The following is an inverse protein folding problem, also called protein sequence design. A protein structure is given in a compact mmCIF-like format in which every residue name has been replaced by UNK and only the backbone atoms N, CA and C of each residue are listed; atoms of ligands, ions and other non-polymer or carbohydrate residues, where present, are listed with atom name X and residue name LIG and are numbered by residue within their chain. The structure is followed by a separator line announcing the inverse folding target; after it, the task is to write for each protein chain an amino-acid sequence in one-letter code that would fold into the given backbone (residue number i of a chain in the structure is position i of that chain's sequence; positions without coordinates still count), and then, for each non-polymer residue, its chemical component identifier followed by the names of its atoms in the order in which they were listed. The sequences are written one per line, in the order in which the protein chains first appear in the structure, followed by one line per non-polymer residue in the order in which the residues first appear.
data_IF_652995836066
#
_entry.id   IF_652995836066
#
_cell.length_a   1.000
_cell.length_b   1.000
_cell.length_c   1.000
_cell.angle_alpha   90.00
_cell.angle_beta   90.00
_cell.angle_gamma   90.00
#
_symmetry.space_group_name_H-M   'P 1'
#
loop_
_entity.id
_entity.type
_entity.pdbx_description
1 polymer ?
#
# COMPACT_ATOMS: atom_id res chain seq x y z
N UNK A 1 35.08 34.70 -56.55
CA UNK A 1 34.84 35.05 -55.49
C UNK A 1 34.21 35.80 -54.81
N UNK A 2 33.43 35.92 -54.14
CA UNK A 2 32.41 36.61 -53.05
C UNK A 2 32.09 36.06 -52.07
N UNK A 3 32.67 35.80 -50.98
CA UNK A 3 32.46 35.66 -49.93
C UNK A 3 30.73 35.85 -49.14
N UNK A 4 29.66 35.62 -48.83
CA UNK A 4 28.66 35.96 -47.90
C UNK A 4 28.91 35.49 -46.99
N UNK A 5 29.82 36.34 -45.70
CA UNK A 5 29.43 35.85 -44.19
C UNK A 5 28.33 36.75 -43.51
N UNK A 6 27.14 36.04 -43.01
CA UNK A 6 26.49 36.77 -42.23
C UNK A 6 25.28 35.29 -41.02
N UNK A 7 25.28 36.11 -40.19
CA UNK A 7 24.48 35.61 -38.75
C UNK A 7 24.91 34.16 -38.47
N UNK A 8 24.45 34.34 -37.04
CA UNK A 8 23.88 35.26 -35.75
C UNK A 8 24.71 34.65 -34.74
N UNK A 9 25.66 35.12 -33.93
CA UNK A 9 26.07 34.88 -32.41
C UNK A 9 24.68 35.42 -31.57
N UNK A 10 23.61 34.35 -31.01
CA UNK A 10 22.38 34.62 -29.83
C UNK A 10 22.68 32.99 -28.91
N UNK A 11 23.82 32.88 -27.95
CA UNK A 11 23.56 31.98 -27.42
C UNK A 11 23.34 32.46 -26.11
N UNK A 12 22.27 33.00 -25.40
CA UNK A 12 22.28 33.51 -24.09
C UNK A 12 22.30 32.39 -23.03
N UNK A 13 22.63 32.78 -22.10
CA UNK A 13 22.72 31.75 -20.69
C UNK A 13 21.34 31.34 -20.75
N UNK A 14 21.61 29.85 -20.74
CA UNK A 14 19.71 28.95 -19.95
C UNK A 14 20.55 29.09 -18.28
N UNK A 15 19.38 30.28 -17.62
CA UNK A 15 19.19 30.22 -16.64
C UNK A 15 18.73 28.90 -15.52
N UNK A 16 19.84 28.25 -14.80
CA UNK A 16 19.33 27.25 -14.42
C UNK A 16 18.15 27.68 -13.39
N UNK A 17 16.54 27.26 -13.60
CA UNK A 17 15.82 27.35 -12.96
C UNK A 17 16.54 25.70 -12.27
N UNK A 18 16.84 25.98 -10.80
CA UNK A 18 16.34 25.11 -9.48
C UNK A 18 15.50 25.34 -8.51
N UNK A 19 14.16 24.98 -9.25
CA UNK A 19 13.09 25.32 -8.49
C UNK A 19 12.88 24.42 -7.68
N UNK A 20 12.73 24.93 -6.56
CA UNK A 20 12.49 24.03 -5.14
C UNK A 20 11.28 23.57 -5.63
N UNK A 21 11.51 22.30 -5.46
CA UNK A 21 10.28 21.12 -5.86
C UNK A 21 8.98 21.91 -5.22
N UNK A 22 8.15 22.05 -6.01
CA UNK A 22 6.54 23.23 -5.01
C UNK A 22 6.38 22.04 -4.41
N UNK A 23 5.58 22.70 -3.68
CA UNK A 23 5.56 22.17 -2.23
C UNK A 23 3.78 21.18 -2.59
N UNK A 24 3.95 19.94 -3.09
CA UNK A 24 3.06 19.14 -3.58
C UNK A 24 1.42 18.77 -2.71
N UNK A 25 0.91 19.35 -2.91
CA UNK A 25 -0.09 19.79 -1.75
C UNK A 25 -0.84 18.37 -2.01
N UNK A 26 -2.33 18.08 -1.51
CA UNK A 26 -3.72 17.41 -1.29
C UNK A 26 -4.57 18.13 -2.49
N UNK A 27 -4.35 19.40 -2.68
CA UNK A 27 -5.14 19.98 -4.09
C UNK A 27 -4.70 19.55 -5.34
N UNK A 28 -3.83 18.61 -5.33
CA UNK A 28 -3.15 17.60 -6.50
C UNK A 28 -3.55 16.39 -6.33
N UNK A 29 -4.37 15.60 -5.55
CA UNK A 29 -5.13 14.80 -5.78
C UNK A 29 -6.18 14.57 -5.46
N UNK A 30 -7.26 14.46 -6.51
CA UNK A 30 -9.08 14.19 -6.11
C UNK A 30 -9.13 12.90 -6.09
N UNK A 31 -9.69 13.02 -4.86
CA UNK A 31 -10.50 11.90 -4.15
C UNK A 31 -11.50 11.75 -4.77
N UNK A 32 -12.08 11.13 -5.43
CA UNK A 32 -14.04 10.83 -5.90
C UNK A 32 -14.42 10.33 -4.93
N UNK A 33 -13.89 8.47 -4.70
CA UNK A 33 -14.59 8.07 -4.20
C UNK A 33 -13.84 7.03 -3.31
N UNK A 34 -14.37 6.65 -1.89
CA UNK A 34 -13.68 5.53 -0.97
C UNK A 34 -14.59 4.71 -1.06
N UNK A 35 -14.59 2.84 -0.99
CA UNK A 35 -16.12 2.31 -1.05
C UNK A 35 -15.09 1.31 0.17
N UNK A 36 -16.12 1.02 0.97
CA UNK A 36 -15.78 -0.42 2.07
C UNK A 36 -16.63 -1.22 1.85
N UNK A 37 -17.09 -2.18 1.36
CA UNK A 37 -17.70 -3.07 0.82
C UNK A 37 -19.07 -2.23 0.88
N UNK A 38 -19.63 -1.75 0.80
CA UNK A 38 -20.59 -1.01 0.99
C UNK A 38 -21.22 0.64 1.26
N UNK A 39 -20.07 0.94 2.00
CA UNK A 39 -20.35 2.20 2.68
C UNK A 39 -19.22 3.78 2.04
N UNK A 40 -19.25 4.68 1.84
CA UNK A 40 -18.51 5.55 1.45
C UNK A 40 -18.03 6.25 2.61
N UNK A 41 -16.79 6.28 2.96
CA UNK A 41 -15.71 7.02 4.06
C UNK A 41 -15.25 8.11 3.41
N UNK A 42 -14.92 9.23 4.57
CA UNK A 42 -14.39 10.15 4.06
C UNK A 42 -12.42 10.48 4.53
N UNK A 43 -11.94 10.42 3.52
CA UNK A 43 -10.34 10.41 4.14
C UNK A 43 -10.01 11.82 5.26
N UNK A 44 -9.27 11.94 6.17
CA UNK A 44 -9.29 12.73 7.22
C UNK A 44 -7.34 12.77 6.53
N UNK A 45 -6.81 14.10 5.75
CA UNK A 45 -5.55 13.98 5.77
C UNK A 45 -4.69 14.59 7.24
N UNK A 46 -3.77 13.68 7.49
CA UNK A 46 -2.85 13.83 8.48
C UNK A 46 -1.53 14.65 7.98
N UNK A 47 -1.16 14.90 6.79
CA UNK A 47 0.19 15.42 6.78
C UNK A 47 0.13 15.32 4.80
N UNK A 48 0.82 16.47 4.25
CA UNK A 48 0.66 16.74 2.77
C UNK A 48 2.01 17.72 2.32
N UNK A 49 3.18 16.93 2.47
CA UNK A 49 4.47 17.64 2.47
C UNK A 49 5.25 17.24 1.69
N UNK A 50 6.37 17.70 0.35
CA UNK A 50 7.08 17.31 0.05
C UNK A 50 6.97 15.94 -0.99
N UNK A 51 5.95 16.05 -1.25
CA UNK A 51 5.53 15.02 -2.76
C UNK A 51 4.80 13.52 -1.68
N UNK A 52 4.56 13.74 -0.46
CA UNK A 52 3.93 12.74 0.24
C UNK A 52 2.79 13.52 0.54
N UNK A 53 1.34 12.69 0.16
CA UNK A 53 0.39 13.10 0.71
C UNK A 53 0.02 11.69 1.96
N UNK A 54 -0.44 11.95 2.88
CA UNK A 54 -0.62 10.77 4.44
C UNK A 54 -2.27 11.50 4.54
N UNK A 55 -2.92 9.75 4.55
CA UNK A 55 -4.26 10.06 5.07
C UNK A 55 -4.56 8.74 5.59
N UNK A 56 -5.40 8.84 6.40
CA UNK A 56 -6.68 7.96 7.68
C UNK A 56 -8.19 7.95 7.00
N UNK A 57 -8.84 7.19 7.44
CA UNK A 57 -10.39 6.94 7.82
C UNK A 57 -10.93 6.13 8.59
N UNK A 58 -11.92 6.13 8.85
CA UNK A 58 -12.65 6.25 10.09
C UNK A 58 -12.88 4.84 9.78
N UNK A 59 -12.96 4.34 8.07
CA UNK A 59 -13.37 2.81 8.25
C UNK A 59 -12.05 1.94 8.83
N UNK A 60 -10.92 1.92 8.78
CA UNK A 60 -10.03 1.82 9.12
C UNK A 60 -9.95 1.09 10.14
N UNK A 61 -11.30 1.33 11.22
CA UNK A 61 -11.30 1.66 12.52
C UNK A 61 -11.98 0.24 12.44
N UNK A 62 -12.85 -0.14 11.73
CA UNK A 62 -13.64 -1.59 11.68
C UNK A 62 -12.43 -2.64 11.56
N UNK A 63 -11.32 -2.51 10.95
CA UNK A 63 -9.91 -3.38 11.47
C UNK A 63 -10.31 -3.84 12.60
N UNK A 64 -11.07 -4.56 13.19
CA UNK A 64 -11.13 -4.75 14.51
C UNK A 64 -9.92 -5.86 15.35
N UNK A 65 -10.40 -5.54 16.84
CA UNK A 65 -9.42 -6.55 17.74
C UNK A 65 -10.25 -7.63 17.37
N UNK A 66 -9.41 -8.88 16.55
CA UNK A 66 -10.16 -10.18 16.48
C UNK A 66 -9.22 -10.67 17.66
N UNK A 67 -10.20 -11.62 18.76
CA UNK A 67 -10.05 -12.62 19.64
C UNK A 67 -10.95 -13.84 19.48
N UNK A 68 -9.89 -15.09 19.69
CA UNK A 68 -10.89 -16.40 20.01
C UNK A 68 -10.12 -17.09 21.02
N UNK A 69 -10.97 -18.17 21.73
CA UNK A 69 -10.92 -18.48 23.03
C UNK A 69 -11.43 -20.23 22.73
N UNK A 70 -10.38 -21.32 22.79
CA UNK A 70 -10.92 -22.42 22.59
C UNK A 70 -12.29 -22.88 21.35
N UNK A 71 -11.26 -22.37 20.01
CA UNK A 71 -12.47 -22.46 19.38
C UNK A 71 -11.36 -22.64 17.62
N UNK A 72 -12.24 -22.27 16.46
CA UNK A 72 -11.97 -22.09 15.25
C UNK A 72 -10.70 -20.68 15.31
N UNK A 73 -10.64 -20.74 14.20
CA UNK A 73 -9.86 -19.52 13.90
C UNK A 73 -10.75 -18.69 13.37
N UNK A 74 -10.80 -17.56 13.94
CA UNK A 74 -11.26 -15.82 13.59
C UNK A 74 -10.64 -15.60 12.77
N UNK A 75 -11.78 -14.77 11.60
CA UNK A 75 -10.54 -13.84 10.36
C UNK A 75 -11.41 -12.66 10.01
N UNK A 76 -10.88 -11.81 10.26
CA UNK A 76 -11.31 -10.65 9.62
C UNK A 76 -10.72 -9.85 8.06
N UNK A 77 -11.68 -9.80 7.34
CA UNK A 77 -10.60 -9.10 6.25
C UNK A 77 -11.36 -7.73 5.64
N UNK A 78 -10.72 -6.93 5.39
CA UNK A 78 -11.13 -5.36 5.31
C UNK A 78 -10.40 -4.82 3.69
N UNK A 79 -11.60 -5.14 3.15
CA UNK A 79 -10.74 -4.36 1.65
C UNK A 79 -11.47 -3.06 1.19
N UNK A 80 -10.51 -2.05 0.46
CA UNK A 80 -11.05 -1.07 0.22
C UNK A 80 -10.93 -0.25 -1.13
N UNK A 81 -11.42 0.29 -1.86
CA UNK A 81 -11.43 0.48 -3.10
C UNK A 81 -10.86 1.98 -3.11
N UNK A 82 -10.24 2.85 -4.20
CA UNK A 82 -9.77 4.17 -3.71
C UNK A 82 -9.47 4.43 -5.40
N UNK A 83 -9.89 5.64 -5.91
CA UNK A 83 -9.68 6.33 -7.33
C UNK A 83 -8.91 7.72 -6.78
N UNK A 84 -7.61 7.24 -7.05
CA UNK A 84 -6.67 8.79 -7.06
C UNK A 84 -6.52 9.02 -8.44
N UNK A 85 -7.00 10.47 -8.71
CA UNK A 85 -6.29 11.28 -9.48
C UNK A 85 -5.53 12.58 -9.18
N UNK A 86 -4.21 12.18 -10.03
CA UNK A 86 -3.44 13.26 -9.87
C UNK A 86 -3.76 15.00 -11.03
N UNK A 87 -3.55 15.91 -10.05
CA UNK A 87 -3.49 16.78 -10.69
C UNK A 87 -2.45 17.11 -11.91
N UNK A 88 -3.25 18.03 -12.83
CA UNK A 88 -2.00 18.45 -14.38
C UNK A 88 -1.14 18.59 -13.67
N UNK A 89 -0.10 17.89 -14.79
CA UNK A 89 1.18 18.20 -14.66
C UNK A 89 1.83 17.25 -13.11
N UNK A 90 1.20 16.37 -12.72
CA UNK A 90 1.72 15.35 -12.04
C UNK A 90 1.57 14.19 -11.75
N UNK A 91 2.65 13.55 -11.50
CA UNK A 91 2.22 12.02 -11.39
C UNK A 91 2.36 11.04 -9.84
N UNK A 92 1.64 10.10 -9.80
CA UNK A 92 1.86 9.53 -8.86
C UNK A 92 2.94 8.24 -8.72
N UNK A 93 4.14 8.56 -8.02
CA UNK A 93 4.82 7.43 -7.90
C UNK A 93 5.29 6.64 -7.20
N UNK A 94 4.34 6.28 -6.65
CA UNK A 94 4.31 5.07 -5.40
C UNK A 94 3.50 5.61 -4.41
N UNK A 95 2.87 4.75 -3.44
CA UNK A 95 2.03 4.64 -2.44
C UNK A 95 2.75 3.67 -1.27
N UNK A 96 2.13 3.76 0.26
CA UNK A 96 2.62 2.91 1.03
C UNK A 96 1.43 3.10 2.09
N UNK A 97 1.05 1.76 2.42
CA UNK A 97 0.11 1.77 3.80
C UNK A 97 1.31 1.22 5.06
N UNK A 98 0.69 1.77 6.00
CA UNK A 98 1.67 1.37 7.47
C UNK A 98 0.03 1.10 8.42
N UNK A 99 0.46 0.51 9.69
CA UNK A 99 -0.86 0.57 10.51
C UNK A 99 0.69 -0.10 11.85
N UNK A 100 0.41 -0.40 13.06
CA UNK A 100 1.15 -0.60 13.86
C UNK A 100 0.10 -1.65 14.41
N UNK A 101 0.67 -2.59 14.41
CA UNK A 101 -0.06 -4.28 14.87
C UNK A 101 0.52 -4.86 16.11
N UNK A 102 -0.65 -5.65 17.22
CA UNK A 102 0.11 -6.17 18.13
C UNK A 102 -1.19 -6.73 18.26
N UNK A 103 -0.25 -7.59 19.42
CA UNK A 103 -1.75 -9.24 19.79
C UNK A 103 -0.69 -10.21 20.99
N UNK A 104 -1.81 -10.63 21.07
CA UNK A 104 -1.70 -11.87 22.29
C UNK A 104 -1.75 -13.58 22.37
N UNK A 105 -0.72 -13.90 22.56
CA UNK A 105 -0.72 -15.44 21.96
C UNK A 105 -0.65 -16.31 23.04
N UNK A 106 -1.24 -17.10 23.75
CA UNK A 106 -1.85 -17.95 25.10
C UNK A 106 -1.70 -19.13 24.67
N UNK A 107 -1.05 -20.48 24.48
CA UNK A 107 -1.72 -21.41 23.95
C UNK A 107 -1.58 -22.06 25.17
N UNK A 108 -2.46 -23.22 25.50
CA UNK A 108 -2.87 -24.29 26.34
C UNK A 108 -1.92 -24.33 27.13
N UNK A 109 -1.80 -23.97 28.42
CA UNK A 109 -1.22 -24.40 29.39
C UNK A 109 -1.35 -26.02 29.64
N UNK A 110 -0.32 -27.09 29.91
CA UNK A 110 -0.81 -28.42 30.57
C UNK A 110 -1.46 -28.28 31.80
N UNK A 111 -2.47 -28.89 32.18
CA UNK A 111 -2.98 -29.01 33.56
C UNK A 111 -2.18 -29.92 34.49
N UNK A 112 -2.01 -29.68 35.92
CA UNK A 112 -1.44 -31.08 36.32
C UNK A 112 -2.05 -32.05 36.67
N UNK A 113 -3.52 -32.30 36.23
CA UNK A 113 -4.29 -33.76 35.94
C UNK A 113 -4.18 -34.33 34.72
N UNK A 114 -3.42 -33.49 33.81
CA UNK A 114 -3.36 -34.50 32.77
C UNK A 114 -2.24 -35.36 32.16
N UNK A 115 -2.63 -36.31 31.87
CA UNK A 115 -1.69 -37.63 31.65
C UNK A 115 -0.96 -37.56 30.54
N UNK A 116 -0.31 -38.45 30.15
CA UNK A 116 0.92 -38.58 29.24
C UNK A 116 0.46 -38.52 27.99
N UNK A 117 -0.91 -38.30 27.70
CA UNK A 117 -1.84 -37.94 26.45
C UNK A 117 -1.87 -36.55 26.08
N UNK A 118 -1.52 -35.60 26.72
CA UNK A 118 -1.70 -34.36 26.84
C UNK A 118 -0.86 -34.37 25.54
N UNK A 119 -1.74 -33.10 24.69
CA UNK A 119 -1.59 -32.15 23.23
C UNK A 119 -1.67 -30.94 23.76
N UNK A 120 -0.19 -30.31 23.39
CA UNK A 120 -0.77 -28.66 23.28
C UNK A 120 -1.69 -27.84 22.64
N UNK A 121 -2.17 -26.97 23.41
CA UNK A 121 -3.21 -25.94 22.27
C UNK A 121 -2.25 -25.39 21.54
N UNK A 122 -3.12 -24.52 20.32
CA UNK A 122 -2.20 -23.27 19.71
C UNK A 122 -2.98 -22.31 19.72
N UNK A 123 -2.25 -21.47 19.71
CA UNK A 123 -2.19 -20.00 19.41
C UNK A 123 -1.65 -19.19 18.64
N UNK A 124 -2.38 -18.30 17.44
CA UNK A 124 -1.32 -18.21 16.06
C UNK A 124 -2.08 -16.65 16.27
N UNK A 125 -1.28 -15.82 15.48
CA UNK A 125 -2.06 -15.02 14.57
C UNK A 125 -1.32 -14.45 13.64
N UNK A 126 -2.45 -13.66 12.47
CA UNK A 126 -1.26 -13.32 11.28
C UNK A 126 -1.75 -12.41 10.65
N UNK A 127 -1.52 -11.51 9.88
CA UNK A 127 -1.54 -10.25 9.11
C UNK A 127 -1.22 -10.39 7.96
N UNK A 128 -2.15 -9.99 6.99
CA UNK A 128 -1.79 -9.70 5.41
C UNK A 128 -2.00 -8.65 4.78
N UNK A 129 -1.25 -7.99 3.83
CA UNK A 129 -1.30 -6.61 3.44
C UNK A 129 -1.20 -6.82 2.26
N UNK A 130 -2.55 -6.78 0.60
CA UNK A 130 -2.37 -7.50 -0.34
C UNK A 130 -2.64 -5.80 -0.65
N UNK A 131 -1.32 -5.39 -1.57
CA UNK A 131 -1.70 -3.84 -2.47
C UNK A 131 -1.88 -4.34 -4.09
N UNK A 132 -2.14 -3.52 -4.86
CA UNK A 132 -2.02 -3.45 -6.41
C UNK A 132 -0.59 -3.38 -6.62
N UNK A 133 -0.04 -3.63 -7.57
CA UNK A 133 1.51 -2.99 -8.24
C UNK A 133 1.43 -2.18 -9.04
N UNK A 134 0.52 -1.59 -9.62
CA UNK A 134 -0.02 -0.14 -10.53
C UNK A 134 0.37 -0.78 -11.95
N UNK A 135 0.47 -1.88 -12.24
CA UNK A 135 0.53 -2.36 -13.33
C UNK A 135 -0.71 -3.94 -13.79
N UNK A 136 -1.80 -4.14 -12.77
CA UNK A 136 -2.47 -4.91 -13.15
C UNK A 136 -2.06 -6.20 -12.44
N UNK A 137 -1.35 -5.87 -11.59
CA UNK A 137 -0.91 -7.34 -10.68
C UNK A 137 -0.82 -6.74 -9.17
N UNK A 138 -1.23 -8.00 -8.50
CA UNK A 138 -0.74 -7.77 -6.61
C UNK A 138 0.09 -8.60 -6.48
N UNK A 139 0.53 -6.97 -5.10
CA UNK A 139 1.85 -7.53 -4.36
C UNK A 139 1.10 -7.94 -2.92
N UNK A 140 1.75 -8.95 -1.88
CA UNK A 140 1.35 -8.99 -0.74
C UNK A 140 2.42 -9.13 0.49
N UNK A 141 2.12 -9.08 1.42
CA UNK A 141 3.51 -9.04 2.66
C UNK A 141 2.62 -9.91 3.99
N UNK A 142 3.04 -10.77 4.66
CA UNK A 142 2.53 -11.75 5.23
C UNK A 142 3.64 -11.51 6.94
N UNK A 143 2.43 -11.58 7.62
CA UNK A 143 3.14 -11.17 9.14
C UNK A 143 2.64 -11.93 10.71
N UNK A 144 3.51 -12.88 10.61
CA UNK A 144 3.03 -14.45 11.66
C UNK A 144 3.82 -13.83 12.58
N UNK A 145 2.32 -14.33 13.84
CA UNK A 145 2.67 -14.31 15.45
C UNK A 145 3.34 -13.18 16.19
N UNK A 146 2.65 -12.05 15.77
CA UNK A 146 2.64 -11.16 15.98
C UNK A 146 2.24 -10.82 17.90
N UNK A 147 3.32 -10.56 18.36
CA UNK A 147 3.10 -10.53 19.83
C UNK A 147 3.32 -9.56 20.45
N UNK A 148 4.28 -8.74 19.73
CA UNK A 148 4.81 -7.34 20.47
C UNK A 148 4.16 -6.45 19.25
N UNK A 149 4.18 -4.73 19.73
CA UNK A 149 3.56 -3.56 18.85
C UNK A 149 4.97 -3.57 17.30
N UNK A 150 4.12 -4.21 16.64
CA UNK A 150 5.41 -3.86 15.52
C UNK A 150 4.57 -2.92 14.39
N UNK A 151 5.79 -2.16 13.45
CA UNK A 151 5.05 -1.41 12.80
C UNK A 151 4.70 -2.07 11.00
N UNK A 152 4.48 -2.52 10.92
CA UNK A 152 4.06 -3.10 9.34
C UNK A 152 3.70 -1.94 8.10
N UNK A 153 4.68 -2.26 7.88
CA UNK A 153 4.73 -1.32 6.56
C UNK A 153 5.05 -1.73 5.20
N UNK A 154 4.51 -1.00 4.14
CA UNK A 154 4.20 -1.85 2.62
C UNK A 154 3.72 -0.92 1.63
N UNK A 155 4.53 -1.43 0.57
CA UNK A 155 4.41 -0.06 -0.48
C UNK A 155 5.09 -0.71 -1.73
N UNK A 156 4.21 0.31 -2.47
CA UNK A 156 4.86 -0.06 -4.22
C UNK A 156 5.35 1.43 -4.80
N UNK A 157 6.48 1.05 -4.98
CA UNK A 157 7.00 3.00 -5.83
C UNK A 157 7.23 2.41 -7.55
N UNK A 158 8.10 3.57 -7.91
CA UNK A 158 8.56 3.34 -9.88
C UNK A 158 7.22 3.20 -10.31
N UNK A 159 6.11 3.79 -9.88
CA UNK A 159 5.15 3.89 -10.62
C UNK A 159 5.19 5.80 -11.42
N UNK A 160 4.83 5.84 -12.77
CA UNK A 160 4.26 6.72 -13.24
C UNK A 160 2.79 7.08 -13.43
N UNK A 161 2.03 7.39 -12.84
CA UNK A 161 0.59 7.39 -12.99
C UNK A 161 0.25 8.74 -13.23
N UNK A 162 -0.28 8.96 -14.21
CA UNK A 162 -0.97 10.37 -14.66
C UNK A 162 -2.34 10.94 -15.24
N UNK A 163 -3.07 9.94 -14.51
CA UNK A 163 -4.57 9.56 -14.62
C UNK A 163 -5.13 9.16 -13.68
N UNK A 164 -6.77 9.34 -13.94
CA UNK A 164 -7.78 8.56 -12.80
C UNK A 164 -7.44 6.84 -12.49
N UNK A 165 -7.39 6.70 -11.66
CA UNK A 165 -6.51 5.04 -11.48
C UNK A 165 -7.13 4.28 -10.19
N UNK A 166 -7.98 3.49 -10.20
CA UNK A 166 -8.53 2.92 -9.52
C UNK A 166 -7.16 1.67 -8.70
N UNK A 167 -7.67 1.76 -7.37
CA UNK A 167 -6.59 0.95 -6.43
C UNK A 167 -7.32 0.32 -5.45
N UNK A 168 -7.02 -1.22 -5.45
CA UNK A 168 -7.61 -1.78 -4.45
C UNK A 168 -6.52 -2.41 -3.06
N UNK A 169 -6.75 -1.96 -2.31
CA UNK A 169 -6.05 -2.55 -0.70
C UNK A 169 -6.97 -3.32 -0.25
N UNK A 170 -6.53 -4.73 -0.21
CA UNK A 170 -6.85 -5.34 1.09
C UNK A 170 -6.14 -5.85 2.10
N UNK A 171 -6.42 -5.84 3.18
CA UNK A 171 -5.89 -6.05 4.47
C UNK A 171 -6.66 -7.29 5.67
N UNK A 172 -6.18 -8.44 5.57
CA UNK A 172 -6.66 -9.22 6.11
C UNK A 172 -6.14 -9.64 7.79
N UNK A 173 -6.58 -9.86 8.77
CA UNK A 173 -5.97 -10.32 10.21
C UNK A 173 -6.82 -11.92 10.33
N UNK A 174 -6.41 -12.40 11.11
CA UNK A 174 -6.30 -13.92 11.62
C UNK A 174 -6.15 -13.71 12.91
N UNK A 175 -6.88 -14.36 14.10
CA UNK A 175 -6.12 -14.70 15.48
C UNK A 175 -6.82 -16.81 15.17
N UNK A 176 -6.10 -17.36 15.46
CA UNK A 176 -6.43 -18.67 16.50
C UNK A 176 -5.88 -18.97 17.23
N UNK A 177 -7.24 -19.85 17.45
CA UNK A 177 -6.83 -20.25 19.32
C UNK A 177 -7.48 -21.95 19.01
N UNK A 178 -6.49 -22.78 18.99
CA UNK A 178 -6.93 -24.55 19.76
C UNK A 178 -7.02 -24.83 21.11
N UNK A 179 -7.67 -25.65 21.10
CA UNK A 179 -7.65 -26.10 22.56
C UNK A 179 -6.28 -27.26 22.72
N UNK A 180 -5.96 -26.80 24.13
CA UNK A 180 -5.21 -28.22 24.41
C UNK A 180 -6.03 -29.29 24.88
N UNK A 181 -5.55 -30.37 25.02
CA UNK A 181 -6.82 -31.70 25.36
C UNK A 181 -5.55 -33.19 25.78
N UNK A 182 -6.09 -33.74 26.68
CA UNK A 182 -5.89 -35.26 27.14
C UNK A 182 -7.17 -36.00 27.25
N UNK A 183 -6.54 -37.54 27.08
CA UNK A 183 -7.75 -37.99 27.21
C UNK A 183 -7.72 -39.00 28.85
N UNK A 184 -8.73 -39.29 29.20
CA UNK A 184 -8.85 -39.95 30.53
C UNK A 184 -9.79 -41.47 30.16
N UNK A 185 -9.00 -42.34 30.74
CA UNK A 185 -9.65 -43.86 30.18
C UNK A 185 -9.99 -44.28 31.87
N UNK A 186 -10.82 -44.18 32.60
CA UNK A 186 -11.21 -44.60 34.16
C UNK A 186 -12.13 -46.31 33.75
N UNK A 187 -12.95 -46.32 32.68
CA UNK A 187 -13.30 -47.23 32.57
C UNK A 187 -12.87 -48.27 31.21
N UNK A 188 -11.81 -48.16 30.80
CA UNK A 188 -10.84 -48.71 29.63
C UNK A 188 -11.36 -48.53 28.43
N UNK A 189 -13.02 -48.43 28.11
CA UNK A 189 -13.86 -48.57 27.33
C UNK A 189 -14.37 -46.77 26.25
N UNK A 190 -14.35 -45.93 26.81
CA UNK A 190 -14.98 -45.06 26.79
C UNK A 190 -13.63 -43.84 26.92
N UNK A 191 -12.76 -43.26 26.51
CA UNK A 191 -11.91 -42.32 26.91
C UNK A 191 -12.80 -40.86 26.81
N UNK A 192 -12.66 -40.08 27.78
CA UNK A 192 -13.09 -38.91 28.22
C UNK A 192 -12.16 -38.02 28.06
N UNK A 193 -12.48 -36.98 26.83
CA UNK A 193 -11.75 -36.04 26.61
C UNK A 193 -11.88 -34.71 27.28
N UNK A 194 -10.69 -34.15 27.99
CA UNK A 194 -10.64 -32.92 28.88
C UNK A 194 -9.94 -32.04 27.93
N UNK A 195 -10.14 -30.74 27.96
CA UNK A 195 -9.81 -29.33 27.13
C UNK A 195 -9.48 -28.35 27.80
N UNK A 196 -8.59 -27.80 27.69
CA UNK A 196 -8.28 -26.23 28.01
C UNK A 196 -8.07 -25.18 26.65
N UNK A 197 -8.62 -24.27 26.83
CA UNK A 197 -8.71 -23.44 25.66
C UNK A 197 -7.01 -22.14 25.49
N UNK A 198 -6.63 -22.54 24.08
CA UNK A 198 -5.87 -21.49 24.19
C UNK A 198 -6.55 -20.04 24.20
N UNK A 199 -5.70 -19.03 23.85
CA UNK A 199 -6.32 -17.48 23.67
C UNK A 199 -5.30 -17.22 22.67
N UNK A 200 -5.67 -16.52 21.29
CA UNK A 200 -5.10 -15.58 20.42
C UNK A 200 -6.19 -14.29 20.35
N UNK A 201 -5.40 -12.96 19.86
CA UNK A 201 -5.80 -11.96 19.91
C UNK A 201 -4.99 -11.20 19.07
N UNK A 202 -5.34 -10.31 18.05
CA UNK A 202 -4.35 -9.62 17.08
C UNK A 202 -5.31 -8.18 16.93
N UNK A 203 -4.48 -6.93 17.00
CA UNK A 203 -5.74 -5.59 16.44
C UNK A 203 -4.15 -4.81 15.76
N UNK A 204 -5.22 -4.18 15.02
CA UNK A 204 -3.97 -2.75 13.87
C UNK A 204 -4.76 -1.69 14.98
N UNK A 205 -3.42 -0.54 14.57
CA UNK A 205 -3.60 0.45 15.16
C UNK A 205 -2.95 1.74 14.08
N UNK A 206 -3.71 2.93 14.38
CA UNK A 206 -3.23 4.10 13.44
C UNK A 206 -2.56 3.77 12.07
N UNK A 207 -3.82 3.25 11.10
CA UNK A 207 -3.65 2.67 9.59
C UNK A 207 -3.16 3.77 9.08
N UNK A 208 -2.38 4.29 8.35
CA UNK A 208 -2.59 5.36 7.49
C UNK A 208 -2.11 4.76 6.26
N UNK A 209 -2.24 5.73 5.07
CA UNK A 209 -1.64 5.49 3.88
C UNK A 209 -1.49 6.59 3.22
N UNK A 210 0.32 6.47 2.84
CA UNK A 210 0.99 7.82 2.07
C UNK A 210 1.03 7.51 0.59
N UNK A 211 0.34 8.63 -0.35
CA UNK A 211 0.53 8.72 -1.55
C UNK A 211 1.85 9.38 -1.93
N UNK A 212 2.27 9.16 -2.92
CA UNK A 212 3.79 9.47 -3.44
C UNK A 212 3.50 10.05 -4.70
N UNK A 213 3.96 11.59 -5.03
CA UNK A 213 3.76 12.20 -6.39
C UNK A 213 4.58 12.83 -6.16
N UNK A 214 4.83 13.12 -7.92
CA UNK A 214 6.31 14.03 -8.32
C UNK A 214 5.37 14.80 -9.36
N UNK A 215 6.21 15.90 -9.91
CA UNK A 215 5.97 16.49 -11.21
C UNK A 215 6.03 15.40 -12.18
N UNK A 216 5.03 15.79 -13.26
CA UNK A 216 5.13 14.79 -14.46
C UNK A 216 6.26 15.53 -15.40
N UNK A 217 7.20 14.19 -15.96
CA UNK A 217 7.61 14.97 -16.90
C UNK A 217 7.55 15.97 -18.16
N UNK A 218 8.05 17.35 -17.75
CA UNK A 218 7.48 17.93 -18.71
C UNK A 218 8.98 18.01 -20.08
N UNK A 219 8.82 17.63 -21.47
CA UNK A 219 9.81 17.72 -22.09
C UNK A 219 10.39 19.33 -22.03
N UNK A 220 11.13 19.05 -21.49
CA UNK A 220 12.34 20.68 -21.97
C UNK A 220 11.82 21.40 -22.88
N UNK A 221 12.14 22.69 -23.44
CA UNK A 221 11.55 23.21 -23.80
C UNK A 221 12.25 22.87 -25.22
N UNK A 222 13.91 22.60 -24.80
CA UNK A 222 14.75 22.40 -26.05
C UNK A 222 14.27 21.13 -26.77
N UNK A 223 13.78 19.84 -25.74
CA UNK A 223 12.80 18.67 -26.56
C UNK A 223 12.08 19.16 -28.00
N UNK A 224 11.29 20.15 -27.46
CA UNK A 224 9.97 20.39 -28.95
C UNK A 224 10.97 21.15 -29.85
N UNK A 225 11.84 22.51 -29.55
CA UNK A 225 12.55 22.97 -30.16
C UNK A 225 13.29 22.15 -31.37
N UNK A 226 14.14 20.82 -30.92
CA UNK A 226 14.69 19.93 -31.33
C UNK A 226 13.47 19.26 -32.69
N UNK A 227 12.65 18.79 -32.09
CA UNK A 227 11.37 18.22 -32.62
C UNK A 227 11.24 19.22 -33.90
N UNK A 228 10.71 20.26 -33.58
CA UNK A 228 10.21 21.43 -34.57
C UNK A 228 11.21 21.70 -35.49
N UNK A 229 12.75 21.91 -35.29
CA UNK A 229 14.05 21.70 -35.86
C UNK A 229 14.14 20.48 -37.30
N UNK A 230 13.67 19.35 -36.14
CA UNK A 230 13.84 18.16 -37.23
C UNK A 230 12.56 18.08 -38.25
N UNK A 231 11.11 18.23 -38.15
CA UNK A 231 9.92 18.74 -38.88
C UNK A 231 10.58 19.62 -39.90
N UNK A 232 11.08 20.64 -39.72
CA UNK A 232 11.72 21.62 -40.69
C UNK A 232 12.92 21.39 -41.50
N UNK A 233 13.97 20.50 -40.81
CA UNK A 233 14.53 19.84 -42.18
C UNK A 233 13.96 19.11 -42.98
N UNK A 234 13.02 18.05 -42.46
CA UNK A 234 12.65 17.13 -42.94
C UNK A 234 11.37 18.24 -44.56
N UNK A 235 10.62 19.04 -44.59
CA UNK A 235 10.11 19.80 -45.36
C UNK A 235 11.28 20.62 -46.35
N UNK A 236 11.94 21.25 -45.61
CA UNK A 236 13.27 21.50 -46.67
C UNK A 236 14.17 20.33 -47.46
N UNK A 237 14.33 19.28 -47.14
CA UNK A 237 14.77 18.12 -47.52
C UNK A 237 13.43 17.77 -49.07
N UNK A 238 12.45 17.10 -48.67
CA UNK A 238 11.43 17.35 -49.86
C UNK A 238 11.34 18.28 -50.86
N UNK A 239 11.26 19.81 -50.12
CA UNK A 239 11.10 20.81 -51.29
C UNK A 239 12.42 20.54 -52.27
N UNK A 240 13.70 20.02 -51.75
CA UNK A 240 14.78 20.17 -52.41
C UNK A 240 14.81 19.21 -53.61
N UNK A 241 13.84 17.72 -53.32
CA UNK A 241 13.80 16.83 -54.18
C UNK A 241 12.87 16.40 -55.08
N UNK A 242 11.85 17.87 -54.79
CA UNK A 242 11.13 18.01 -55.90
C UNK A 242 11.39 19.30 -56.86
N UNK A 243 12.47 19.60 -56.74
CA UNK A 243 12.88 20.95 -57.82
C UNK A 243 14.06 19.77 -58.76
#
# INVERSE_FOLDING_TARGET
MRTILAALALATPLVSYASAIPDVHTSTLNLTSISDYSNSTALTVLSDQGGATKVTTAAWRTMRNIETDGGFANYDNYQMSMTFAPAAGYVITGYSISAYASGILKPAVRPPEANGSWKPGVAENRSSIYLSDGRSGLTFKEFDDITTPTLLEFGVQGLSIDRATDFHFETAISANAGFGNWWDNPDGWNPTEHRVGSYAQIAFKDPTLTIYTALAPVPEPETWAMLLAGIALVGVAKRRNKR
#
